data_IF_833551182263
#
_entry.id   IF_833551182263
#
_cell.length_a   1.000
_cell.length_b   1.000
_cell.length_c   1.000
_cell.angle_alpha   90.00
_cell.angle_beta   90.00
_cell.angle_gamma   90.00
#
_symmetry.space_group_name_H-M   'P 1'
#
loop_
_entity.id
_entity.type
_entity.pdbx_description
1 polymer ?
#
# COMPACT_ATOMS: atom_id res chain seq x y z
N UNK A 1 10.36 -30.27 20.02
CA UNK A 1 9.34 -29.55 18.03
C UNK A 1 9.95 -29.23 17.25
N UNK A 2 9.69 -30.37 16.55
CA UNK A 2 10.98 -30.98 15.16
C UNK A 2 10.52 -29.34 14.27
N UNK A 3 11.87 -28.95 14.13
CA UNK A 3 11.57 -28.31 12.93
C UNK A 3 11.55 -29.47 11.52
N UNK A 4 9.59 -29.56 11.10
CA UNK A 4 9.97 -30.14 10.03
C UNK A 4 10.97 -29.52 8.40
N UNK A 5 11.83 -30.18 8.00
CA UNK A 5 12.45 -29.58 7.13
C UNK A 5 11.07 -28.99 5.90
N UNK A 6 10.84 -28.20 6.21
CA UNK A 6 9.51 -27.89 5.11
C UNK A 6 9.76 -27.49 3.61
N UNK A 7 9.55 -27.76 2.73
CA UNK A 7 9.84 -26.76 1.53
C UNK A 7 8.96 -25.58 1.87
N UNK A 8 9.53 -24.33 1.41
CA UNK A 8 8.93 -22.94 1.54
C UNK A 8 7.78 -23.26 0.89
N UNK A 9 6.63 -22.42 0.89
CA UNK A 9 5.55 -22.54 0.59
C UNK A 9 4.97 -22.14 -0.63
N UNK A 10 3.96 -23.00 -1.61
CA UNK A 10 3.83 -22.35 -2.54
C UNK A 10 2.90 -21.18 -2.64
N UNK A 11 3.47 -20.38 -3.17
CA UNK A 11 2.80 -18.83 -3.12
C UNK A 11 2.24 -18.14 -4.68
N UNK A 12 1.04 -17.91 -4.67
CA UNK A 12 0.65 -17.23 -5.52
C UNK A 12 0.13 -16.24 -5.32
N UNK A 13 0.08 -15.28 -5.75
CA UNK A 13 -0.50 -13.55 -5.84
C UNK A 13 -1.67 -13.18 -7.07
N UNK A 14 -2.67 -13.32 -6.02
CA UNK A 14 -3.94 -12.85 -6.64
C UNK A 14 -4.21 -11.64 -6.76
N UNK A 15 -3.03 -10.98 -8.04
CA UNK A 15 -3.73 -9.33 -8.65
C UNK A 15 -5.04 -9.01 -9.20
N UNK A 16 -5.25 -7.87 -8.99
CA UNK A 16 -6.39 -7.34 -9.31
C UNK A 16 -6.62 -5.48 -8.44
N UNK A 17 -7.41 -4.32 -9.19
CA UNK A 17 -8.00 -3.86 -8.26
C UNK A 17 -8.77 -3.80 -7.18
N UNK A 18 -8.89 -3.35 -6.31
CA UNK A 18 -10.06 -3.26 -5.91
C UNK A 18 -11.62 -3.01 -6.61
N UNK A 19 -12.47 -3.94 -6.21
CA UNK A 19 -13.87 -4.49 -6.96
C UNK A 19 -13.88 -4.56 -8.11
N UNK A 20 -12.88 -5.18 -8.57
CA UNK A 20 -12.45 -6.05 -9.67
C UNK A 20 -13.03 -7.88 -9.95
N UNK A 21 -13.41 -7.99 -8.64
CA UNK A 21 -13.37 -9.52 -8.30
C UNK A 21 -13.07 -10.45 -7.64
N UNK A 22 -11.94 -9.85 -7.16
CA UNK A 22 -10.58 -11.01 -6.72
C UNK A 22 -10.83 -11.72 -5.63
N UNK A 23 -12.03 -11.02 -4.97
CA UNK A 23 -12.41 -11.98 -3.72
C UNK A 23 -13.17 -13.15 -4.43
N UNK A 24 -13.93 -12.83 -5.08
CA UNK A 24 -14.98 -14.04 -5.82
C UNK A 24 -14.21 -14.75 -6.51
N UNK A 25 -13.24 -14.73 -7.20
CA UNK A 25 -11.98 -15.39 -7.67
C UNK A 25 -11.34 -16.17 -6.63
N UNK A 26 -10.85 -15.53 -5.60
CA UNK A 26 -9.93 -16.23 -4.46
C UNK A 26 -10.78 -17.08 -3.79
N UNK A 27 -12.58 -16.79 -3.61
CA UNK A 27 -13.26 -18.05 -2.91
C UNK A 27 -13.43 -19.13 -4.07
N UNK A 28 -13.75 -19.17 -5.30
CA UNK A 28 -13.33 -20.14 -6.06
C UNK A 28 -12.39 -21.03 -5.92
N UNK A 29 -11.61 -20.48 -6.00
CA UNK A 29 -10.49 -21.04 -6.46
C UNK A 29 -9.66 -21.99 -4.81
N UNK A 30 -10.30 -21.64 -3.61
CA UNK A 30 -9.73 -21.50 -2.47
C UNK A 30 -10.65 -23.41 -2.25
N UNK A 31 -11.84 -23.88 -3.04
CA UNK A 31 -12.66 -24.72 -3.17
C UNK A 31 -11.42 -26.25 -3.88
N UNK A 32 -10.44 -25.96 -4.02
CA UNK A 32 -9.71 -27.11 -4.38
C UNK A 32 -8.91 -27.45 -3.16
N UNK A 33 -8.82 -28.76 -2.87
CA UNK A 33 -8.68 -29.33 -1.45
C UNK A 33 -6.97 -29.02 -1.29
N UNK A 34 -6.28 -28.07 -2.41
CA UNK A 34 -4.72 -27.99 -1.66
C UNK A 34 -4.81 -26.40 -1.92
N UNK A 35 -5.40 -25.53 -2.26
CA UNK A 35 -5.11 -24.03 -2.19
C UNK A 35 -6.02 -23.18 -0.93
N UNK A 36 -5.02 -22.27 -0.21
CA UNK A 36 -5.97 -21.61 0.64
C UNK A 36 -5.71 -20.43 0.08
N UNK A 37 -6.75 -19.83 0.27
CA UNK A 37 -6.64 -17.84 0.08
C UNK A 37 -7.33 -17.06 1.10
N UNK A 38 -6.62 -16.61 2.24
CA UNK A 38 -6.65 -16.16 3.21
C UNK A 38 -7.84 -14.88 2.95
N UNK A 39 -8.71 -14.07 3.76
CA UNK A 39 -8.84 -13.04 3.56
C UNK A 39 -8.01 -11.90 3.58
N UNK A 40 -7.61 -10.97 2.65
CA UNK A 40 -6.55 -9.80 2.48
C UNK A 40 -5.34 -10.03 3.28
N UNK A 41 -4.10 -10.92 3.32
CA UNK A 41 -3.15 -10.23 4.56
C UNK A 41 -2.86 -9.51 4.79
N UNK A 42 -2.31 -8.49 3.73
CA UNK A 42 -1.98 -7.09 3.45
C UNK A 42 -0.27 -7.72 3.57
N UNK A 43 0.06 -8.25 3.89
CA UNK A 43 1.52 -8.90 4.36
C UNK A 43 2.56 -8.03 3.58
N UNK A 44 2.55 -8.69 2.21
CA UNK A 44 3.46 -8.13 1.72
C UNK A 44 3.72 -6.46 1.59
N UNK A 45 2.15 -5.50 1.70
CA UNK A 45 2.84 -4.49 1.77
C UNK A 45 3.29 -3.57 3.07
N UNK A 46 3.03 -5.00 3.90
CA UNK A 46 3.59 -4.41 5.47
C UNK A 46 4.83 -4.41 5.26
N UNK A 47 5.44 -5.54 4.96
CA UNK A 47 6.83 -6.32 4.53
C UNK A 47 7.71 -5.23 3.41
N UNK A 48 7.13 -4.91 2.35
CA UNK A 48 7.36 -3.58 1.71
C UNK A 48 8.00 -2.36 2.49
N UNK A 49 7.15 -2.06 3.91
CA UNK A 49 7.76 -0.97 4.45
C UNK A 49 8.66 -1.48 5.48
N UNK A 50 9.28 -2.69 5.64
CA UNK A 50 9.99 -3.11 6.66
C UNK A 50 11.43 -2.28 6.70
N UNK A 51 11.36 -1.91 8.01
CA UNK A 51 12.22 -1.08 8.31
C UNK A 51 11.90 1.22 8.24
N UNK A 52 10.65 0.76 7.55
CA UNK A 52 10.20 2.16 7.89
C UNK A 52 9.93 2.61 9.48
N UNK A 53 10.12 3.80 10.05
CA UNK A 53 9.99 4.00 11.44
C UNK A 53 9.17 5.01 11.82
N UNK A 54 8.06 4.94 11.86
CA UNK A 54 7.02 6.36 12.56
C UNK A 54 7.27 7.10 13.39
N UNK A 55 7.57 8.60 13.07
CA UNK A 55 7.61 9.47 13.34
C UNK A 55 7.59 10.21 15.06
N UNK A 56 6.42 9.67 14.98
CA UNK A 56 5.95 9.54 16.30
C UNK A 56 6.39 8.75 17.56
N UNK A 57 7.45 8.29 17.32
CA UNK A 57 8.11 6.95 18.12
C UNK A 57 8.95 8.03 19.07
N UNK A 58 8.51 7.65 20.75
CA UNK A 58 9.21 8.23 21.87
C UNK A 58 10.51 8.19 21.75
N UNK A 59 11.53 6.66 21.86
CA UNK A 59 12.38 6.75 22.19
C UNK A 59 13.73 7.45 20.76
N UNK A 60 13.05 8.45 20.57
CA UNK A 60 14.08 9.31 19.26
C UNK A 60 14.02 8.62 17.48
N UNK A 61 13.23 8.99 17.04
CA UNK A 61 12.79 8.37 16.20
C UNK A 61 14.04 8.43 14.79
N UNK A 62 14.15 9.56 14.98
CA UNK A 62 15.90 10.01 13.99
C UNK A 62 17.10 9.10 14.19
N UNK A 63 16.81 8.55 15.21
CA UNK A 63 18.01 7.57 16.08
C UNK A 63 17.78 6.56 15.52
N UNK A 64 16.54 6.00 15.79
CA UNK A 64 16.03 4.35 15.00
C UNK A 64 16.44 4.38 13.62
N UNK A 65 15.47 5.24 12.87
CA UNK A 65 15.91 5.32 11.29
C UNK A 65 17.31 5.03 11.25
N UNK A 66 18.33 5.89 11.30
CA UNK A 66 19.86 5.65 11.01
C UNK A 66 20.37 4.74 11.47
N UNK A 67 19.82 3.99 12.67
CA UNK A 67 20.32 2.36 13.25
C UNK A 67 19.90 1.54 12.86
N UNK A 68 18.26 1.75 12.15
CA UNK A 68 17.68 0.85 11.87
C UNK A 68 18.00 0.62 10.05
N UNK A 69 18.22 1.30 9.47
CA UNK A 69 19.02 1.61 8.49
C UNK A 69 20.40 1.12 7.79
N UNK A 70 20.87 1.45 8.92
CA UNK A 70 22.82 1.00 9.12
C UNK A 70 22.26 -0.36 9.16
N UNK A 71 21.84 -1.01 10.44
CA UNK A 71 22.00 -2.44 10.50
C UNK A 71 21.72 -3.14 9.32
N UNK A 72 20.20 -2.70 8.70
CA UNK A 72 19.84 -3.38 7.68
C UNK A 72 20.37 -3.45 5.82
N UNK A 73 21.08 -2.26 6.17
CA UNK A 73 22.35 -1.98 4.98
C UNK A 73 23.48 -3.04 5.11
N UNK A 74 23.33 -3.71 5.93
CA UNK A 74 24.11 -5.06 6.41
C UNK A 74 24.17 -6.32 6.45
N UNK A 75 22.62 -6.64 6.06
CA UNK A 75 22.08 -7.65 5.67
C UNK A 75 20.92 -7.63 3.92
N UNK A 76 20.80 -9.22 3.37
CA UNK A 76 20.13 -9.25 2.39
C UNK A 76 18.95 -9.31 3.44
N UNK A 77 17.80 -7.88 3.04
CA UNK A 77 16.83 -7.62 3.54
C UNK A 77 15.73 -9.11 2.43
N UNK A 78 16.12 -9.30 1.64
CA UNK A 78 14.80 -10.14 0.83
C UNK A 78 14.91 -11.20 1.49
N UNK A 79 16.06 -11.78 2.20
CA UNK A 79 16.14 -13.14 2.99
C UNK A 79 15.74 -13.39 4.30
N UNK A 80 15.13 -12.14 4.85
CA UNK A 80 14.98 -12.03 5.76
C UNK A 80 13.39 -11.75 6.02
N UNK A 81 12.82 -10.83 5.10
CA UNK A 81 11.64 -11.25 4.29
C UNK A 81 10.75 -12.07 4.26
N UNK A 82 11.37 -13.01 3.30
CA UNK A 82 11.14 -13.91 2.89
C UNK A 82 10.54 -15.16 3.91
N UNK A 83 11.90 -15.34 4.81
CA UNK A 83 11.89 -16.09 6.13
C UNK A 83 10.47 -15.58 6.71
N UNK A 84 10.47 -14.32 6.88
CA UNK A 84 9.11 -14.07 7.69
C UNK A 84 7.64 -14.83 7.18
N UNK A 85 7.77 -14.03 6.27
CA UNK A 85 6.73 -14.61 5.13
C UNK A 85 6.26 -16.00 4.95
N UNK A 86 7.43 -16.51 4.87
CA UNK A 86 7.22 -17.98 4.65
C UNK A 86 6.87 -18.79 5.96
N UNK A 87 7.45 -18.29 7.22
CA UNK A 87 6.85 -18.88 8.30
C UNK A 87 5.74 -18.18 8.81
N UNK A 88 4.88 -17.15 8.28
CA UNK A 88 3.69 -16.69 8.48
C UNK A 88 2.58 -17.62 7.35
N UNK A 89 2.68 -17.56 5.84
CA UNK A 89 1.97 -18.43 5.30
C UNK A 89 2.44 -19.84 5.66
N UNK A 90 3.46 -20.41 5.83
CA UNK A 90 3.29 -22.09 6.21
C UNK A 90 2.41 -22.43 7.55
N UNK A 91 2.20 -21.43 8.65
CA UNK A 91 1.25 -21.82 9.54
C UNK A 91 -0.45 -21.99 9.03
N UNK A 92 -0.49 -21.08 7.84
CA UNK A 92 -2.07 -20.94 7.26
C UNK A 92 -1.92 -22.37 6.86
N UNK A 93 -1.38 -22.73 6.19
CA UNK A 93 -1.15 -24.08 4.94
C UNK A 93 -1.06 -24.93 6.10
N UNK A 94 -0.07 -25.02 6.75
CA UNK A 94 -0.09 -26.28 8.32
C UNK A 94 -1.50 -26.11 8.90
N UNK A 95 -1.93 -25.25 9.05
CA UNK A 95 -3.05 -24.97 9.72
C UNK A 95 -4.40 -25.53 8.94
N UNK A 96 -4.29 -25.21 7.77
CA UNK A 96 -5.67 -26.20 6.82
C UNK A 96 -5.21 -27.45 6.24
N UNK A 97 -4.02 -27.83 6.18
CA UNK A 97 -3.67 -29.34 5.84
C UNK A 97 -3.49 -28.81 4.29
N UNK A 98 -3.34 -27.60 3.57
CA UNK A 98 -2.95 -27.27 2.18
C UNK A 98 -1.20 -26.83 2.24
N UNK A 99 -1.24 -26.51 0.48
CA UNK A 99 0.26 -26.46 -0.21
C UNK A 99 0.62 -25.35 -0.80
N UNK A 100 -0.67 -24.47 -1.11
CA UNK A 100 -0.69 -23.21 -2.20
C UNK A 100 -1.40 -22.61 -1.27
N UNK A 101 -0.70 -21.14 -1.12
CA UNK A 101 -1.34 -19.72 -0.57
C UNK A 101 -2.12 -19.03 -1.74
N UNK A 102 -2.80 -18.42 -1.61
CA UNK A 102 -2.90 -17.36 -2.25
C UNK A 102 -3.26 -16.17 -1.62
N UNK A 103 -2.46 -15.36 -2.37
CA UNK A 103 -2.31 -13.94 -1.38
C UNK A 103 -2.82 -12.48 -2.22
N UNK A 104 -4.37 -12.77 -2.18
CA UNK A 104 -4.88 -11.96 -2.39
C UNK A 104 -4.99 -10.61 -1.79
N UNK A 105 -4.62 -9.89 -2.24
CA UNK A 105 -4.75 -7.91 -1.27
C UNK A 105 -4.61 -7.09 -2.39
N UNK A 106 -5.96 -6.26 -2.44
CA UNK A 106 -6.05 -5.35 -3.17
C UNK A 106 -4.98 -4.52 -3.27
N UNK A 107 -4.76 -3.39 -4.37
CA UNK A 107 -3.10 -2.97 -4.43
C UNK A 107 -1.77 -3.84 -4.23
N UNK A 108 -1.70 -4.51 -4.62
CA UNK A 108 -0.33 -5.31 -5.04
C UNK A 108 0.18 -4.50 -6.12
N UNK A 109 -0.36 -3.68 -6.77
CA UNK A 109 0.28 -2.55 -8.25
C UNK A 109 1.07 -2.09 -7.17
N UNK A 110 1.12 -1.62 -6.44
CA UNK A 110 1.79 -0.84 -5.93
C UNK A 110 3.60 -1.37 -5.41
N UNK A 111 3.57 -2.83 -5.08
CA UNK A 111 4.59 -3.61 -4.99
C UNK A 111 4.96 -4.94 -5.35
N UNK A 112 4.46 -4.72 -7.03
CA UNK A 112 4.82 -5.54 -8.07
C UNK A 112 6.23 -6.26 -8.56
N UNK A 113 7.14 -4.90 -8.39
CA UNK A 113 8.75 -5.66 -8.22
C UNK A 113 9.53 -6.02 -6.91
N UNK A 114 8.87 -5.96 -6.03
CA UNK A 114 9.16 -6.29 -4.69
C UNK A 114 8.52 -7.60 -4.29
N UNK A 115 7.29 -7.85 -5.09
CA UNK A 115 6.94 -9.62 -4.75
C UNK A 115 7.36 -10.12 -5.49
N UNK A 116 8.19 -9.89 -7.03
CA UNK A 116 9.16 -10.45 -7.95
C UNK A 116 10.33 -11.19 -6.82
N UNK A 117 11.01 -9.92 -6.51
CA UNK A 117 11.87 -10.18 -6.01
C UNK A 117 11.71 -10.88 -4.24
N UNK A 118 11.12 -10.96 -3.86
CA UNK A 118 10.97 -11.49 -2.35
C UNK A 118 10.17 -13.31 -3.09
N UNK A 119 9.83 -13.69 -4.28
CA UNK A 119 9.12 -14.69 -4.00
C UNK A 119 9.16 -14.73 -6.38
N UNK A 120 10.62 -14.45 -6.52
CA UNK A 120 10.74 -14.90 -8.30
C UNK A 120 9.64 -15.93 -8.96
N UNK A 121 9.92 -16.95 -8.13
CA UNK A 121 9.03 -18.46 -8.72
C UNK A 121 7.20 -18.40 -8.33
N UNK A 122 6.69 -17.52 -8.07
CA UNK A 122 5.61 -17.24 -7.78
C UNK A 122 4.66 -17.02 -8.80
N UNK A 123 3.65 -17.77 -9.04
CA UNK A 123 2.77 -17.67 -10.34
C UNK A 123 1.90 -16.35 -9.73
N UNK A 124 1.14 -15.58 -10.51
CA UNK A 124 0.63 -14.68 -10.50
C UNK A 124 -0.77 -14.60 -11.67
N UNK A 125 -1.81 -14.42 -10.62
CA UNK A 125 -3.04 -14.22 -11.27
C UNK A 125 -3.65 -12.86 -11.34
N UNK A 126 -3.74 -12.79 -12.65
CA UNK A 126 -4.10 -10.99 -13.17
C UNK A 126 -4.99 -10.88 -13.35
N UNK A 127 -6.25 -10.46 -12.38
CA UNK A 127 -7.84 -10.06 -13.09
C UNK A 127 -7.84 -8.91 -13.11
N UNK A 128 -8.44 -8.78 -14.77
CA UNK A 128 -9.02 -7.67 -14.77
C UNK A 128 -10.12 -7.39 -15.07
N UNK A 129 -11.15 -6.43 -15.08
CA UNK A 129 -12.32 -5.56 -15.38
C UNK A 129 -12.40 -4.56 -15.65
N UNK A 130 -13.78 -4.55 -16.30
CA UNK A 130 -13.85 -3.03 -17.49
C UNK A 130 -13.70 -1.70 -16.11
N UNK A 131 -13.23 -0.98 -16.28
CA UNK A 131 -13.07 0.01 -15.63
C UNK A 131 -14.13 1.02 -15.14
N UNK A 132 -15.48 1.11 -15.90
CA UNK A 132 -16.21 1.71 -15.90
C UNK A 132 -17.09 0.85 -14.82
N UNK A 133 -17.34 -0.68 -15.05
CA UNK A 133 -17.49 -1.41 -13.70
C UNK A 133 -17.09 -1.47 -12.36
N UNK A 134 -15.90 -1.31 -12.39
CA UNK A 134 -15.10 -0.50 -10.95
C UNK A 134 -15.87 0.23 -10.48
N UNK A 135 -15.30 1.64 -11.32
CA UNK A 135 -16.09 2.60 -11.04
C UNK A 135 -17.44 2.69 -10.35
N UNK A 136 -18.13 2.28 -11.09
CA UNK A 136 -19.98 2.19 -10.92
C UNK A 136 -19.95 1.14 -9.72
N UNK A 137 -18.82 0.24 -9.50
CA UNK A 137 -19.28 -0.48 -7.71
C UNK A 137 -18.29 0.16 -6.89
N UNK A 138 -17.12 1.12 -7.11
CA UNK A 138 -16.91 2.22 -6.08
C UNK A 138 -17.44 3.10 -5.58
N UNK A 139 -18.46 3.97 -6.64
CA UNK A 139 -19.59 4.79 -6.34
C UNK A 139 -20.34 4.36 -5.67
N UNK A 140 -21.26 3.07 -5.78
CA UNK A 140 -21.85 2.74 -5.56
C UNK A 140 -21.48 1.60 -3.80
N UNK A 141 -20.26 1.27 -3.39
CA UNK A 141 -20.03 0.47 -2.17
C UNK A 141 -19.38 1.20 -1.73
N UNK A 142 -18.60 2.78 -1.85
CA UNK A 142 -17.94 3.22 -0.66
C UNK A 142 -18.36 4.55 -0.75
N UNK A 143 -19.22 5.44 -1.78
CA UNK A 143 -19.66 6.73 -1.91
C UNK A 143 -18.13 7.44 -2.99
N UNK A 144 -17.56 6.81 -3.84
CA UNK A 144 -16.63 7.43 -4.35
C UNK A 144 -17.21 8.51 -4.99
N UNK A 145 -16.74 9.76 -5.72
CA UNK A 145 -17.11 10.71 -6.15
C UNK A 145 -16.78 10.80 -7.42
N UNK A 146 -17.27 10.72 -8.49
CA UNK A 146 -16.44 10.50 -9.90
C UNK A 146 -16.83 11.48 -10.53
N UNK A 147 -17.39 12.89 -10.12
CA UNK A 147 -17.21 13.84 -10.94
C UNK A 147 -16.40 14.53 -10.97
N UNK A 148 -15.95 14.57 -12.91
CA UNK A 148 -15.10 15.82 -13.45
C UNK A 148 -15.62 17.28 -12.60
N UNK A 149 -14.86 17.86 -12.70
CA UNK A 149 -14.99 19.10 -12.10
C UNK A 149 -15.12 19.65 -13.52
N UNK A 150 -16.27 20.24 -13.65
CA UNK A 150 -17.23 21.34 -14.64
C UNK A 150 -16.31 22.48 -14.53
N UNK A 151 -15.57 23.19 -15.29
CA UNK A 151 -15.13 23.83 -16.13
C UNK A 151 -13.39 23.88 -17.04
N UNK A 152 -14.61 24.08 -18.41
CA UNK A 152 -13.21 24.44 -19.05
C UNK A 152 -11.59 25.03 -18.56
N UNK A 153 -10.43 24.49 -18.70
CA UNK A 153 -9.59 24.82 -18.18
C UNK A 153 -9.29 24.04 -16.63
N UNK A 154 -9.12 22.80 -16.81
CA UNK A 154 -8.32 22.14 -15.64
C UNK A 154 -6.96 22.53 -15.46
N UNK A 155 -6.25 23.13 -14.77
CA UNK A 155 -5.42 24.56 -14.33
C UNK A 155 -4.48 22.82 -13.57
N UNK A 156 -2.99 22.88 -13.75
CA UNK A 156 -2.31 21.76 -12.58
C UNK A 156 -2.45 22.34 -11.15
N UNK A 157 -2.96 23.49 -10.92
CA UNK A 157 -2.83 24.15 -9.68
C UNK A 157 -4.11 23.79 -9.08
N UNK A 158 -5.29 23.82 -9.68
CA UNK A 158 -6.85 23.45 -9.36
C UNK A 158 -6.72 22.22 -9.29
N UNK A 159 -6.15 20.92 -9.94
CA UNK A 159 -6.11 19.88 -9.37
C UNK A 159 -5.16 19.23 -8.09
N UNK A 160 -4.00 19.92 -8.12
CA UNK A 160 -3.50 19.57 -7.37
C UNK A 160 -3.93 20.20 -5.85
N UNK A 161 -4.33 21.29 -5.65
CA UNK A 161 -5.11 21.90 -4.83
C UNK A 161 -6.39 21.04 -4.16
N UNK A 162 -7.22 20.40 -4.85
CA UNK A 162 -8.22 19.34 -4.88
C UNK A 162 -7.62 18.05 -4.14
N UNK A 163 -6.58 17.67 -4.93
CA UNK A 163 -6.13 16.41 -4.10
C UNK A 163 -5.50 16.45 -2.76
N UNK A 164 -4.72 17.76 -2.39
CA UNK A 164 -4.61 17.93 -1.08
C UNK A 164 -5.98 17.85 0.17
N UNK A 165 -7.11 18.12 -0.68
CA UNK A 165 -8.41 18.68 -0.18
C UNK A 165 -9.55 17.30 0.13
N UNK A 166 -9.19 16.20 -0.67
CA UNK A 166 -9.73 14.90 -0.95
C UNK A 166 -8.96 13.87 0.12
N UNK A 167 -10.17 13.40 0.96
CA UNK A 167 -9.92 12.32 2.14
C UNK A 167 -8.48 11.42 1.42
N UNK A 168 -7.94 10.57 1.63
CA UNK A 168 -7.03 9.77 1.83
C UNK A 168 -7.92 8.38 0.66
N UNK A 169 -8.65 8.10 1.23
CA UNK A 169 -9.74 6.59 0.66
C UNK A 169 -10.01 6.96 -1.04
N UNK A 170 -10.36 8.11 -0.95
CA UNK A 170 -10.89 9.05 -2.35
C UNK A 170 -9.68 8.91 -3.47
N UNK A 171 -8.80 9.82 -2.67
CA UNK A 171 -7.76 9.59 -3.37
C UNK A 171 -6.71 8.08 -4.17
N UNK A 172 -7.19 7.22 -3.28
CA UNK A 172 -6.31 5.94 -3.36
C UNK A 172 -6.89 5.60 -4.35
N UNK A 173 -8.70 4.93 -3.84
CA UNK A 173 -9.49 4.62 -5.13
C UNK A 173 -9.18 5.02 -6.16
N UNK A 174 -9.16 6.73 -6.71
CA UNK A 174 -8.98 7.34 -8.04
C UNK A 174 -7.61 6.59 -8.33
N UNK A 175 -6.68 6.72 -7.52
CA UNK A 175 -5.03 6.09 -8.09
C UNK A 175 -5.32 4.51 -8.58
N UNK A 176 -6.31 4.14 -7.93
CA UNK A 176 -6.20 2.49 -8.58
C UNK A 176 -6.46 2.28 -9.69
N UNK A 177 -7.85 3.46 -10.22
CA UNK A 177 -7.90 3.59 -11.50
C UNK A 177 -6.69 4.35 -12.70
N UNK A 178 -5.96 5.34 -12.37
CA UNK A 178 -4.89 6.55 -12.79
C UNK A 178 -3.59 5.32 -12.91
N UNK A 179 -3.37 5.00 -11.83
CA UNK A 179 -1.86 4.29 -11.47
C UNK A 179 -2.02 2.43 -11.67
N UNK A 180 -2.98 2.07 -11.23
CA UNK A 180 -2.96 0.98 -10.70
C UNK A 180 -3.22 0.01 -12.16
N UNK A 181 -4.63 0.62 -12.74
CA UNK A 181 -5.05 0.01 -13.85
C UNK A 181 -4.33 -0.40 -14.62
N UNK A 182 -3.41 0.54 -15.40
CA UNK A 182 -2.04 0.58 -16.36
C UNK A 182 -1.23 0.00 -16.35
N UNK A 183 -0.32 -0.02 -15.00
CA UNK A 183 0.72 -0.86 -13.80
C UNK A 183 0.10 -2.49 -14.26
N UNK A 184 -1.17 -2.85 -13.72
CA UNK A 184 -1.58 -4.15 -14.02
C UNK A 184 -1.72 -4.38 -15.00
N UNK A 185 -1.94 -3.80 -15.87
CA UNK A 185 -2.36 -3.99 -17.72
C UNK A 185 -0.62 -4.13 -18.12
N UNK A 186 0.28 -3.67 -17.74
CA UNK A 186 1.45 -3.62 -18.37
C UNK A 186 1.99 -5.29 -17.61
N UNK A 187 1.61 -5.59 -16.50
CA UNK A 187 2.06 -6.55 -16.12
C UNK A 187 1.29 -7.83 -16.21
N UNK A 188 0.44 -7.97 -17.24
CA UNK A 188 0.13 -9.31 -18.22
C UNK A 188 1.16 -9.63 -18.78
N UNK A 189 2.17 -9.28 -19.59
CA UNK A 189 3.18 -9.68 -20.01
C UNK A 189 4.24 -10.54 -19.48
N UNK A 190 4.19 -10.63 -18.22
CA UNK A 190 4.98 -11.66 -17.64
C UNK A 190 4.82 -12.99 -17.52
N UNK A 191 5.77 -14.06 -18.20
CA UNK A 191 5.46 -15.14 -18.17
C UNK A 191 4.85 -16.14 -17.46
N UNK A 192 5.48 -15.87 -15.94
CA UNK A 192 4.64 -16.67 -14.93
C UNK A 192 3.28 -15.86 -14.70
N UNK A 193 2.44 -14.98 -14.99
CA UNK A 193 1.07 -14.27 -14.90
C UNK A 193 -0.01 -14.89 -15.83
N UNK A 194 -0.97 -15.23 -15.29
CA UNK A 194 -2.51 -16.01 -15.87
C UNK A 194 -3.08 -14.65 -16.14
N UNK A 195 -3.17 -13.98 -17.02
CA UNK A 195 -4.59 -13.10 -17.08
C UNK A 195 -5.43 -13.66 -17.40
N UNK A 196 -6.78 -13.11 -16.51
CA UNK A 196 -7.61 -13.55 -16.19
C UNK A 196 -9.28 -12.39 -16.78
N UNK A 197 -10.14 -12.46 -17.34
CA UNK A 197 -11.08 -11.03 -17.26
C UNK A 197 -12.64 -11.47 -16.41
N UNK A 198 -12.68 -10.64 -15.59
CA UNK A 198 -14.11 -10.41 -14.49
C UNK A 198 -15.16 -10.92 -15.26
N UNK A 199 -15.41 -10.61 -16.60
CA UNK A 199 -16.36 -11.14 -17.38
C UNK A 199 -16.83 -12.31 -17.30
N UNK A 200 -15.16 -13.36 -18.32
CA UNK A 200 -15.29 -14.73 -18.18
C UNK A 200 -15.45 -15.34 -17.29
N UNK A 201 -14.94 -14.84 -16.08
CA UNK A 201 -15.18 -15.38 -15.09
C UNK A 201 -16.59 -15.76 -14.33
N UNK A 202 -17.34 -14.75 -14.58
CA UNK A 202 -18.48 -14.93 -14.09
C UNK A 202 -19.81 -15.32 -15.53
N UNK A 203 -19.52 -15.70 -16.52
CA UNK A 203 -19.63 -16.26 -17.57
C UNK A 203 -19.22 -17.91 -17.64
N UNK A 204 -18.22 -18.10 -17.42
CA UNK A 204 -18.01 -19.21 -17.72
C UNK A 204 -17.46 -19.81 -16.93
N UNK A 205 -17.60 -19.62 -14.84
CA UNK A 205 -16.64 -19.83 -14.30
C UNK A 205 -15.85 -21.70 -13.98
N UNK A 206 -17.13 -22.80 -14.30
CA UNK A 206 -16.09 -23.72 -14.25
C UNK A 206 -14.80 -23.96 -15.34
N UNK A 207 -15.17 -23.21 -16.56
CA UNK A 207 -13.62 -23.09 -17.23
C UNK A 207 -12.18 -22.63 -16.95
N UNK A 208 -12.86 -20.93 -16.46
CA UNK A 208 -11.85 -20.31 -15.82
C UNK A 208 -10.76 -20.81 -14.53
N UNK A 209 -11.97 -21.32 -13.40
CA UNK A 209 -11.64 -22.06 -12.57
C UNK A 209 -10.72 -23.21 -12.91
N UNK A 210 -10.77 -24.27 -14.05
CA UNK A 210 -9.66 -25.48 -14.32
C UNK A 210 -8.51 -24.63 -14.96
N UNK A 211 -8.76 -24.04 -16.18
CA UNK A 211 -7.36 -23.21 -16.12
C UNK A 211 -6.17 -22.63 -15.52
N UNK A 212 -7.08 -22.13 -14.46
CA UNK A 212 -6.32 -21.42 -13.61
C UNK A 212 -5.40 -22.48 -12.48
N UNK A 213 -6.33 -23.02 -12.21
CA UNK A 213 -5.81 -24.58 -11.08
C UNK A 213 -4.74 -25.31 -12.05
N UNK A 214 -5.05 -25.63 -13.24
CA UNK A 214 -3.73 -26.05 -14.14
C UNK A 214 -2.68 -25.32 -14.02
N UNK A 215 -2.95 -24.15 -14.36
CA UNK A 215 -1.85 -23.26 -14.45
C UNK A 215 -0.66 -23.18 -13.15
N UNK A 216 -1.53 -23.10 -12.04
CA UNK A 216 -0.91 -23.47 -10.51
C UNK A 216 -0.38 -24.70 -10.32
N UNK A 217 -0.73 -25.48 -11.03
CA UNK A 217 -0.15 -27.01 -11.29
C UNK A 217 -1.05 -27.87 -10.16
N UNK A 218 -2.58 -27.55 -10.17
CA UNK A 218 -2.92 -28.43 -9.52
C UNK A 218 -3.73 -29.41 -10.28
N UNK A 219 -4.43 -30.42 -9.73
CA UNK A 219 -5.56 -31.36 -10.56
C UNK A 219 -6.64 -30.34 -10.56
N UNK A 220 -7.46 -30.11 -11.88
CA UNK A 220 -8.90 -29.42 -11.78
C UNK A 220 -10.21 -30.16 -11.44
N UNK A 221 -9.61 -32.01 -11.57
CA UNK A 221 -10.84 -32.73 -11.56
C UNK A 221 -11.16 -32.67 -9.89
N UNK A 222 -9.96 -32.49 -8.77
CA UNK A 222 -9.90 -32.75 -7.70
C UNK A 222 -11.27 -31.27 -7.03
N UNK A 223 -11.05 -30.25 -7.46
CA UNK A 223 -12.17 -28.99 -6.98
C UNK A 223 -13.47 -29.89 -7.19
N UNK A 224 -14.15 -29.67 -5.91
CA UNK A 224 -15.48 -29.95 -5.56
C UNK A 224 -16.26 -29.00 -6.30
N UNK A 225 -17.17 -29.22 -6.98
CA UNK A 225 -17.76 -28.32 -8.15
C UNK A 225 -19.21 -28.39 -7.46
N UNK A 226 -20.23 -27.73 -6.47
CA UNK A 226 -21.31 -27.89 -5.77
C UNK A 226 -21.04 -26.60 -4.76
N UNK A 227 -21.71 -25.99 -4.71
CA UNK A 227 -22.52 -24.35 -3.78
C UNK A 227 -21.84 -23.60 -3.22
N UNK A 228 -21.64 -21.86 -2.87
CA UNK A 228 -21.29 -20.98 -2.08
C UNK A 228 -20.81 -21.09 -0.58
N UNK A 229 -21.24 -22.31 -0.16
CA UNK A 229 -21.61 -22.83 0.73
C UNK A 229 -20.32 -22.83 1.81
N UNK A 230 -19.00 -22.01 1.70
CA UNK A 230 -18.10 -22.35 2.47
C UNK A 230 -17.34 -20.75 2.53
N UNK A 231 -18.35 -19.44 2.95
CA UNK A 231 -17.99 -18.29 3.29
C UNK A 231 -17.40 -17.91 4.74
N UNK A 232 -17.42 -19.00 5.75
CA UNK A 232 -17.52 -18.64 7.41
C UNK A 232 -16.40 -18.49 7.44
N UNK A 233 -14.89 -18.35 6.43
CA UNK A 233 -13.69 -17.47 7.07
C UNK A 233 -14.06 -15.89 6.16
N UNK A 234 -14.83 -16.13 5.49
CA UNK A 234 -15.11 -14.63 4.95
C UNK A 234 -15.97 -13.34 6.18
N UNK A 235 -16.80 -14.40 7.45
CA UNK A 235 -17.54 -13.85 8.24
C UNK A 235 -16.74 -13.24 9.34
N UNK A 236 -15.40 -14.41 9.71
CA UNK A 236 -14.73 -14.04 11.04
C UNK A 236 -13.88 -12.93 10.18
N UNK A 237 -13.71 -12.19 9.21
CA UNK A 237 -12.79 -11.46 8.91
C UNK A 237 -13.49 -10.15 8.55
N UNK A 238 -12.46 -9.02 8.85
CA UNK A 238 -13.15 -7.36 8.68
C UNK A 238 -12.63 -7.03 7.36
N UNK A 239 -12.09 -8.09 6.38
CA UNK A 239 -11.63 -7.69 5.01
C UNK A 239 -12.40 -8.59 3.92
N UNK A 240 -12.26 -8.21 2.95
CA UNK A 240 -13.02 -8.66 1.47
C UNK A 240 -13.67 -8.05 1.10
N UNK A 241 -14.70 -8.51 0.17
CA UNK A 241 -15.52 -7.67 -0.34
C UNK A 241 -17.21 -9.00 0.07
N UNK A 242 -17.55 -7.83 1.44
CA UNK A 242 -18.99 -8.80 1.53
C UNK A 242 -19.87 -8.59 0.86
N UNK A 243 -20.10 -8.43 -0.53
CA UNK A 243 -21.20 -8.49 -1.22
C UNK A 243 -21.48 -10.12 -1.56
N UNK A 244 -20.14 -10.93 -1.45
CA UNK A 244 -20.19 -12.53 -1.76
C UNK A 244 -21.34 -12.83 -0.41
N UNK A 245 -21.44 -12.22 0.51
CA UNK A 245 -21.84 -13.06 1.57
C UNK A 245 -23.64 -13.11 1.46
N UNK A 246 -24.15 -12.19 0.41
CA UNK A 246 -25.42 -11.53 -0.28
C UNK A 246 -25.79 -12.69 -1.21
N UNK A 247 -25.06 -13.35 -2.02
CA UNK A 247 -25.30 -14.10 -2.69
C UNK A 247 -25.05 -15.31 -2.75
N UNK A 248 -26.28 -16.41 -3.55
CA UNK A 248 -26.32 -17.34 -3.38
C UNK A 248 -25.71 -18.45 -4.54
N UNK A 249 -24.85 -17.46 -5.60
CA UNK A 249 -24.84 -18.05 -6.96
C UNK A 249 -24.21 -17.16 -7.33
N UNK A 250 -22.95 -17.17 -8.59
CA UNK A 250 -22.37 -16.28 -9.73
C UNK A 250 -23.01 -16.45 -10.42
N UNK A 251 -23.54 -14.90 -10.67
CA UNK A 251 -24.45 -13.98 -11.21
C UNK A 251 -23.59 -13.03 -12.21
N UNK A 252 -24.27 -12.80 -13.85
CA UNK A 252 -23.83 -11.69 -14.42
C UNK A 252 -24.14 -10.04 -14.57
N UNK A 253 -24.92 -9.72 -13.27
CA UNK A 253 -25.91 -8.47 -12.85
C UNK A 253 -24.95 -7.85 -12.61
N UNK A 254 -23.64 -7.86 -12.70
CA UNK A 254 -22.61 -6.57 -12.06
C UNK A 254 -21.78 -6.37 -13.91
N UNK A 255 -21.74 -7.07 -14.74
CA UNK A 255 -21.04 -7.01 -15.60
C UNK A 255 -21.25 -5.20 -16.83
N UNK A 256 -22.90 -5.34 -16.78
CA UNK A 256 -23.62 -3.95 -17.45
C UNK A 256 -24.02 -3.06 -16.27
N UNK A 257 -24.14 -3.30 -14.90
CA UNK A 257 -24.61 -2.38 -14.29
C UNK A 257 -24.07 -1.21 -14.29
N UNK A 258 -22.75 -0.76 -14.28
CA UNK A 258 -22.19 0.72 -14.70
C UNK A 258 -22.87 1.36 -15.74
N UNK A 259 -23.97 1.08 -16.80
CA UNK A 259 -24.51 1.56 -17.82
C UNK A 259 -25.79 2.27 -17.30
N UNK A 260 -26.58 1.69 -16.23
CA UNK A 260 -27.39 2.77 -15.33
C UNK A 260 -26.69 3.32 -14.39
N UNK A 261 -26.14 2.78 -13.38
CA UNK A 261 -24.91 3.38 -12.33
C UNK A 261 -24.27 4.80 -12.34
N UNK A 262 -24.03 4.96 -13.79
CA UNK A 262 -22.63 6.12 -14.24
C UNK A 262 -23.59 7.21 -14.73
N UNK A 263 -23.86 8.42 -14.71
CA UNK A 263 -24.00 9.40 -15.34
C UNK A 263 -22.48 9.81 -16.35
N UNK A 264 -23.34 10.58 -17.76
CA UNK A 264 -22.69 10.47 -18.93
C UNK A 264 -20.86 11.30 -18.60
N UNK A 265 -21.29 11.78 -16.90
CA UNK A 265 -20.23 13.24 -16.17
C UNK A 265 -19.33 12.11 -16.06
N UNK A 266 -19.83 11.03 -15.07
CA UNK A 266 -19.08 10.17 -14.22
C UNK A 266 -18.74 9.36 -15.30
N UNK A 267 -19.06 8.74 -16.52
CA UNK A 267 -18.45 8.03 -17.55
C UNK A 267 -17.39 8.29 -18.36
N UNK A 268 -17.08 10.32 -18.44
CA UNK A 268 -16.24 10.55 -19.44
C UNK A 268 -15.18 10.94 -18.29
N UNK A 269 -15.09 11.00 -17.10
CA UNK A 269 -14.29 11.10 -16.02
C UNK A 269 -13.31 9.69 -15.40
N UNK A 270 -14.12 8.68 -16.01
CA UNK A 270 -13.03 7.24 -15.92
C UNK A 270 -12.59 7.13 -16.81
N UNK A 271 -13.13 7.63 -18.57
CA UNK A 271 -12.49 7.81 -19.64
C UNK A 271 -11.63 8.35 -19.31
N UNK A 272 -11.32 9.99 -19.22
CA UNK A 272 -10.09 10.52 -18.92
C UNK A 272 -9.31 10.16 -17.82
N UNK A 273 -9.63 9.22 -17.07
CA UNK A 273 -8.56 8.84 -16.19
C UNK A 273 -7.90 7.60 -16.62
N UNK A 274 -8.89 6.44 -17.33
CA UNK A 274 -8.04 5.30 -17.72
C UNK A 274 -7.41 5.58 -19.07
N UNK A 275 -8.02 6.65 -20.37
CA UNK A 275 -7.78 6.41 -21.17
C UNK A 275 -8.42 5.93 -22.28
N UNK A 276 -8.73 6.20 -23.45
CA UNK A 276 -9.22 5.13 -24.20
C UNK A 276 -8.48 4.35 -24.54
N UNK A 277 -7.03 4.74 -25.47
CA UNK A 277 -6.53 3.61 -25.99
C UNK A 277 -6.03 2.40 -24.74
N UNK A 278 -5.86 2.60 -23.63
CA UNK A 278 -5.92 1.45 -22.94
C UNK A 278 -6.96 0.36 -22.78
N UNK A 279 -8.36 0.97 -22.56
CA UNK A 279 -9.45 0.48 -23.23
C UNK A 279 -9.66 -0.51 -24.00
N UNK A 280 -9.35 0.05 -25.30
CA UNK A 280 -8.96 -0.88 -26.37
C UNK A 280 -8.00 -1.38 -26.49
N UNK A 281 -7.05 -1.42 -26.07
CA UNK A 281 -6.06 -2.50 -25.77
C UNK A 281 -6.48 -3.86 -24.86
N UNK A 282 -7.25 -3.42 -24.13
CA UNK A 282 -7.76 -4.25 -23.38
C UNK A 282 -8.94 -4.58 -23.70
N UNK A 283 -9.67 -4.64 -24.71
CA UNK A 283 -10.85 -5.16 -25.35
C UNK A 283 -12.36 -4.94 -24.70
N UNK A 284 -12.38 -3.71 -24.35
CA UNK A 284 -13.16 -2.89 -23.91
C UNK A 284 -13.95 -1.80 -24.78
N UNK A 285 -13.17 -1.92 -26.01
CA UNK A 285 -13.84 -1.21 -27.16
C UNK A 285 -15.37 -0.92 -27.37
N UNK A 286 -16.19 -2.05 -27.01
CA UNK A 286 -17.68 -1.71 -26.92
C UNK A 286 -18.29 -1.32 -26.02
N UNK A 287 -17.67 -1.48 -24.85
CA UNK A 287 -18.64 -0.93 -23.36
C UNK A 287 -17.88 1.15 -23.92
N UNK A 288 -16.77 1.39 -24.45
CA UNK A 288 -15.99 2.14 -25.21
C UNK A 288 -17.00 3.48 -25.62
N UNK A 289 -17.41 2.42 -26.78
CA UNK A 289 -18.46 3.11 -27.71
C UNK A 289 -19.95 2.85 -27.42
N UNK A 290 -20.15 1.94 -26.38
CA UNK A 290 -21.32 2.55 -25.52
C UNK A 290 -21.33 3.74 -24.71
N UNK A 291 -20.28 4.08 -24.03
CA UNK A 291 -20.02 5.69 -23.61
C UNK A 291 -20.01 6.21 -24.50
N UNK A 292 -19.65 6.37 -25.47
CA UNK A 292 -19.22 7.50 -26.75
C UNK A 292 -20.84 7.78 -27.00
N UNK A 293 -21.93 7.06 -27.50
CA UNK A 293 -22.95 6.96 -27.76
C UNK A 293 -23.89 7.69 -26.89
N UNK A 294 -23.40 6.98 -25.68
CA UNK A 294 -24.03 8.38 -24.43
C UNK A 294 -23.64 9.65 -24.13
N UNK A 295 -22.56 10.20 -25.18
CA UNK A 295 -22.01 11.74 -24.88
C UNK A 295 -20.68 11.35 -24.06
N UNK A 296 -20.24 10.68 -23.92
CA UNK A 296 -18.77 10.62 -23.50
C UNK A 296 -17.70 11.08 -24.70
N UNK A 297 -16.88 11.79 -24.69
CA UNK A 297 -15.77 12.05 -25.88
C UNK A 297 -14.59 12.06 -25.72
N UNK A 298 -13.72 11.79 -26.39
CA UNK A 298 -12.22 11.23 -26.08
C UNK A 298 -11.14 12.98 -26.32
N UNK A 299 -11.03 12.67 -25.00
CA UNK A 299 -10.48 14.56 -24.92
C UNK A 299 -8.51 13.73 -25.34
N UNK A 300 -8.22 12.63 -25.96
CA UNK A 300 -7.55 12.39 -26.12
C UNK A 300 -6.03 12.76 -25.25
N UNK A 301 -4.98 11.92 -25.66
CA UNK A 301 -4.00 10.83 -24.29
C UNK A 301 -3.59 11.94 -23.44
N UNK A 302 -3.09 12.87 -24.00
CA UNK A 302 -2.67 14.09 -23.37
C UNK A 302 -3.50 14.61 -21.29
N UNK A 303 -4.55 14.60 -21.68
CA UNK A 303 -4.98 14.77 -20.41
C UNK A 303 -5.13 13.56 -19.54
N UNK A 304 -5.31 12.23 -19.68
CA UNK A 304 -4.97 10.79 -19.37
C UNK A 304 -3.51 10.78 -18.70
N UNK A 305 -2.38 11.36 -19.70
CA UNK A 305 -1.16 11.50 -19.10
C UNK A 305 -0.92 12.73 -18.01
N UNK A 306 -1.77 13.90 -17.74
CA UNK A 306 -1.63 15.27 -17.16
C UNK A 306 -2.13 14.40 -15.65
N UNK A 307 -3.36 13.49 -15.86
CA UNK A 307 -3.73 12.75 -14.45
C UNK A 307 -2.90 11.42 -13.89
N UNK A 308 -2.23 11.16 -14.71
CA UNK A 308 -1.02 10.51 -14.49
C UNK A 308 -0.23 11.05 -13.61
N UNK A 309 0.60 11.90 -14.05
CA UNK A 309 1.68 12.97 -13.34
C UNK A 309 1.22 13.41 -12.00
N UNK A 310 -0.01 14.05 -12.09
CA UNK A 310 -0.43 14.65 -10.58
C UNK A 310 -0.66 13.67 -9.77
N UNK A 311 -1.45 12.29 -10.37
CA UNK A 311 -1.38 11.51 -9.34
C UNK A 311 -0.38 10.60 -8.61
N UNK A 312 1.03 10.63 -9.64
CA UNK A 312 2.06 9.92 -9.32
C UNK A 312 2.44 10.73 -8.98
N UNK A 313 2.86 12.16 -8.57
CA UNK A 313 3.07 13.22 -7.49
C UNK A 313 2.55 12.98 -6.36
N UNK A 314 1.50 13.26 -6.19
CA UNK A 314 0.81 12.59 -5.03
C UNK A 314 1.26 11.89 -4.24
N UNK A 315 1.41 10.34 -5.07
CA UNK A 315 1.67 8.98 -4.40
C UNK A 315 3.00 9.12 -4.15
N UNK A 316 4.07 9.64 -4.56
CA UNK A 316 5.53 9.70 -4.21
C UNK A 316 5.40 10.78 -2.61
N UNK A 317 4.71 11.77 -2.93
CA UNK A 317 5.03 12.35 -1.86
C UNK A 317 4.74 11.67 -0.22
N UNK A 318 3.65 11.10 -0.70
CA UNK A 318 3.11 9.98 0.60
C UNK A 318 3.67 9.02 1.10
N UNK A 319 4.46 8.40 -0.10
CA UNK A 319 5.43 7.31 -0.08
C UNK A 319 6.98 7.77 0.52
N UNK A 320 7.55 9.17 0.58
CA UNK A 320 8.48 9.77 1.88
C UNK A 320 9.51 9.46 0.11
N UNK A 321 9.23 9.31 -1.04
CA UNK A 321 10.21 9.11 -1.95
C UNK A 321 10.61 10.43 -3.04
N UNK A 322 10.41 11.33 -2.52
CA UNK A 322 10.35 12.94 -2.93
C UNK A 322 11.79 13.57 -2.54
N UNK A 323 12.65 12.75 -0.94
CA UNK A 323 13.66 13.17 -0.76
C UNK A 323 14.96 12.29 -1.76
N UNK A 324 14.37 11.26 -2.17
CA UNK A 324 15.21 10.22 -3.17
C UNK A 324 16.17 10.75 -4.22
N UNK A 325 15.83 11.23 -4.28
CA UNK A 325 15.88 12.25 -6.08
C UNK A 325 16.51 13.47 -5.67
N UNK A 326 18.43 13.22 -5.26
CA UNK A 326 19.21 14.39 -5.53
C UNK A 326 20.36 12.99 -5.48
N UNK A 327 20.67 12.29 -6.55
CA UNK A 327 22.48 12.41 -7.34
C UNK A 327 23.33 11.72 -5.84
N UNK A 328 24.18 10.57 -6.50
CA UNK A 328 25.17 9.72 -5.97
C UNK A 328 25.68 10.66 -5.25
N UNK A 329 25.93 10.24 -3.66
CA UNK A 329 27.30 10.58 -2.80
C UNK A 329 28.45 9.07 -2.99
N UNK A 330 29.56 9.33 -3.95
CA UNK A 330 30.83 8.72 -3.87
C UNK A 330 31.47 8.64 -2.47
N UNK A 331 32.48 7.40 -2.53
CA UNK A 331 32.52 6.74 -0.89
C UNK A 331 34.04 7.59 -1.24
N UNK A 332 34.51 8.63 0.24
CA UNK A 332 35.55 9.04 0.49
C UNK A 332 35.92 8.84 2.17
N UNK A 333 36.71 8.06 2.49
CA UNK A 333 37.54 7.81 3.87
C UNK A 333 38.16 9.39 4.78
N UNK A 334 37.67 9.83 5.62
CA UNK A 334 38.87 10.62 6.00
C UNK A 334 38.29 9.86 7.64
N UNK A 335 39.83 9.48 8.38
CA UNK A 335 39.86 9.41 9.89
C UNK A 335 40.32 10.77 10.04
N UNK A 336 39.68 10.96 11.39
CA UNK A 336 40.42 11.55 12.57
C UNK A 336 40.10 11.14 13.96
N UNK A 337 41.00 10.64 14.76
CA UNK A 337 40.57 10.48 16.62
C UNK A 337 41.13 12.01 17.12
N UNK A 338 40.10 12.41 17.93
CA UNK A 338 40.67 13.34 19.10
C UNK A 338 40.11 12.59 20.71
N UNK A 339 41.05 11.56 21.06
CA UNK A 339 41.09 11.75 22.67
C UNK A 339 41.67 12.50 23.39
N UNK A 340 40.79 13.12 24.55
CA UNK A 340 41.11 12.32 25.94
C UNK A 340 40.73 13.87 27.03
N UNK A 341 40.53 13.29 28.11
CA UNK A 341 41.11 12.63 29.40
C UNK A 341 40.24 12.61 30.89
N UNK A 342 40.65 10.90 31.54
CA UNK A 342 40.14 10.77 32.92
C UNK A 342 40.56 11.53 33.88
N UNK A 343 40.44 10.98 34.89
CA UNK A 343 40.78 11.36 36.56
C UNK A 343 40.01 12.30 36.84
N UNK A 344 39.50 12.14 38.68
CA UNK A 344 40.09 11.04 39.98
C UNK A 344 39.19 10.80 40.77
N UNK A 345 38.82 9.67 41.11
CA UNK A 345 38.03 8.85 42.87
C UNK A 345 38.65 10.14 43.44
N UNK A 346 38.15 9.89 44.77
CA UNK A 346 38.13 8.90 46.08
C UNK A 346 36.49 9.10 47.29
N UNK A 347 36.12 8.18 47.62
CA UNK A 347 35.80 7.84 49.08
C UNK A 347 35.84 7.89 50.16
N UNK A 348 35.36 8.41 51.21
CA UNK A 348 35.35 7.43 52.65
C UNK A 348 34.34 8.05 53.32
N UNK A 349 33.93 7.05 53.98
CA UNK A 349 32.81 6.67 55.35
C UNK A 349 33.47 7.06 56.50
N UNK A 350 32.56 7.60 57.42
CA UNK A 350 33.27 6.76 58.79
C UNK A 350 32.13 7.29 59.68
N UNK A 351 31.30 6.50 61.05
CA UNK A 351 30.12 5.77 61.20
C UNK A 351 29.60 6.61 62.67
N UNK A 352 28.39 6.60 62.81
CA UNK A 352 27.67 5.74 63.73
C UNK A 352 27.63 6.64 64.88
N UNK A 353 26.86 7.50 65.87
CA UNK A 353 25.97 7.19 66.69
C UNK A 353 24.67 7.40 67.10
N UNK A 354 23.92 6.57 68.27
CA UNK A 354 22.31 6.31 67.64
C UNK A 354 21.76 7.52 68.86
N UNK A 355 20.54 8.15 68.27
CA UNK A 355 19.64 8.55 69.09
C UNK A 355 18.57 9.64 69.80
N UNK A 356 17.06 9.27 69.20
CA UNK A 356 15.75 10.12 69.55
C UNK A 356 15.37 10.64 69.44
N UNK A 357 14.13 10.75 69.09
CA UNK A 357 13.07 12.25 68.84
C UNK A 357 12.75 12.59 67.35
N UNK A 358 11.63 12.34 67.30
CA UNK A 358 10.59 12.53 65.93
C UNK A 358 9.60 14.21 66.94
N UNK A 359 9.76 15.19 65.79
CA UNK A 359 8.66 15.63 65.67
C UNK A 359 8.70 16.54 64.41
N UNK A 360 7.17 16.19 63.88
CA UNK A 360 6.62 16.89 62.55
C UNK A 360 7.66 17.00 60.81
N UNK A 361 6.74 16.76 59.20
CA UNK A 361 7.63 16.88 58.85
C UNK A 361 7.89 18.46 58.02
N UNK A 362 9.01 18.84 58.19
CA UNK A 362 9.37 19.54 57.87
C UNK A 362 9.09 20.49 56.19
N UNK A 363 9.06 21.24 55.97
CA UNK A 363 9.17 21.53 54.66
C UNK A 363 10.37 21.39 53.95
N UNK A 364 11.39 20.76 54.13
CA UNK A 364 12.64 20.49 54.05
C UNK A 364 12.60 19.37 52.76
N UNK A 365 11.46 18.41 53.03
CA UNK A 365 11.69 17.37 52.36
C UNK A 365 11.12 17.49 50.85
N UNK A 366 10.15 18.36 50.90
CA UNK A 366 9.36 18.93 49.25
C UNK A 366 11.18 19.57 48.37
N UNK A 367 11.48 19.97 49.36
CA UNK A 367 12.79 20.61 48.54
C UNK A 367 13.83 19.23 48.19
N UNK A 368 14.04 18.83 49.02
CA UNK A 368 14.89 17.48 48.41
C UNK A 368 14.67 16.95 47.23
N UNK A 369 13.27 16.60 46.56
CA UNK A 369 12.61 16.04 45.75
C UNK A 369 12.35 16.99 44.32
N UNK A 370 12.73 18.10 44.40
CA UNK A 370 12.26 19.15 43.72
C UNK A 370 12.78 19.83 42.45
N UNK A 371 14.53 19.51 43.22
CA UNK A 371 15.97 19.89 42.19
C UNK A 371 16.06 18.43 41.34
N UNK A 372 16.08 17.40 41.74
CA UNK A 372 16.32 16.35 40.87
C UNK A 372 14.98 15.92 39.85
N UNK A 373 13.31 16.65 39.95
CA UNK A 373 12.89 16.92 38.85
C UNK A 373 12.83 17.90 38.35
N UNK A 374 13.23 19.19 39.23
CA UNK A 374 13.14 20.20 38.36
C UNK A 374 14.75 19.60 37.15
N UNK A 375 15.79 19.15 37.42
CA UNK A 375 17.18 18.39 36.70
C UNK A 375 16.21 17.79 35.24
N UNK A 376 15.13 17.08 35.62
CA UNK A 376 14.50 16.17 34.73
C UNK A 376 13.88 16.92 33.92
N UNK A 377 12.99 18.07 34.49
CA UNK A 377 11.80 18.73 33.69
C UNK A 377 12.73 19.90 32.31
N UNK A 378 13.62 20.35 33.06
CA UNK A 378 15.06 21.05 32.09
C UNK A 378 15.52 20.10 31.32
N UNK A 379 15.81 19.22 31.16
CA UNK A 379 16.61 18.08 30.38
C UNK A 379 15.56 17.78 29.34
N UNK A 380 14.25 17.65 29.95
CA UNK A 380 12.76 17.16 29.14
C UNK A 380 12.96 18.69 28.07
N UNK A 381 12.62 19.77 28.73
CA UNK A 381 12.75 21.34 27.81
C UNK A 381 13.59 21.21 26.72
N UNK A 382 14.94 20.70 26.99
CA UNK A 382 15.78 21.03 26.23
C UNK A 382 15.81 20.07 25.15
N UNK A 383 15.77 18.52 25.44
CA UNK A 383 15.17 17.56 24.21
C UNK A 383 13.59 18.35 23.55
N UNK A 384 12.78 18.79 24.55
CA UNK A 384 12.05 19.54 23.13
C UNK A 384 12.27 20.76 23.10
N UNK A 385 13.27 21.21 22.79
CA UNK A 385 13.34 22.49 22.20
C UNK A 385 14.30 22.12 20.88
N UNK A 386 15.51 21.01 21.16
CA UNK A 386 16.10 20.31 20.16
C UNK A 386 14.91 19.85 19.32
N UNK A 387 14.04 19.04 19.90
CA UNK A 387 13.00 18.23 18.66
C UNK A 387 11.78 19.27 18.04
N UNK A 388 11.64 21.10 18.47
CA UNK A 388 11.36 21.92 17.91
C UNK A 388 12.09 22.32 16.94
N UNK A 389 13.55 22.67 16.99
CA UNK A 389 14.57 23.10 16.28
C UNK A 389 14.99 22.18 14.69
N UNK A 390 14.81 20.63 15.94
CA UNK A 390 14.56 19.71 14.42
C UNK A 390 13.24 19.88 13.35
N UNK A 391 12.34 19.82 14.39
CA UNK A 391 10.71 20.59 13.66
C UNK A 391 10.75 21.46 12.69
N UNK A 392 11.71 22.59 13.07
CA UNK A 392 11.69 24.07 12.59
C UNK A 392 12.95 23.47 11.37
N UNK A 393 13.39 22.67 10.79
CA UNK A 393 14.93 22.33 10.05
C UNK A 393 13.49 21.66 9.17
N UNK A 394 12.58 20.30 9.45
CA UNK A 394 11.73 20.02 9.14
C UNK A 394 10.94 20.64 7.99
N UNK A 395 10.39 21.64 8.81
CA UNK A 395 9.48 23.16 8.16
C UNK A 395 10.36 23.57 6.89
N UNK A 396 11.00 23.83 7.58
CA UNK A 396 12.12 24.78 6.63
C UNK A 396 12.52 23.61 4.98
N UNK A 397 12.77 22.38 5.07
CA UNK A 397 13.24 21.31 4.20
C UNK A 397 11.57 21.22 3.32
N UNK A 398 10.61 21.25 4.51
CA UNK A 398 9.20 21.13 3.43
C UNK A 398 9.15 22.53 2.54
N UNK A 399 8.78 24.15 2.90
CA UNK A 399 9.13 25.01 2.30
C UNK A 399 9.76 24.83 1.43
N UNK A 400 11.13 24.76 1.51
CA UNK A 400 12.09 24.31 0.25
C UNK A 400 11.44 23.49 -0.69
N UNK A 401 10.49 21.99 -0.95
CA UNK A 401 9.78 21.62 -1.26
C UNK A 401 8.93 22.22 -1.60
N UNK A 402 8.18 22.90 -1.06
CA UNK A 402 6.90 23.85 -1.99
C UNK A 402 7.50 24.85 -2.92
N UNK A 403 8.18 25.57 -2.52
CA UNK A 403 9.50 26.42 -3.51
C UNK A 403 9.78 25.74 -4.95
N UNK A 404 10.07 23.98 -4.54
CA UNK A 404 10.56 23.70 -5.32
C UNK A 404 9.19 22.72 -6.57
N UNK A 405 8.34 22.74 -5.90
CA UNK A 405 6.87 22.49 -6.45
C UNK A 405 6.32 23.77 -7.19
N UNK A 406 6.64 24.77 -6.35
CA UNK A 406 6.05 26.05 -7.27
C UNK A 406 6.63 26.39 -8.37
N UNK A 407 8.01 26.07 -8.88
CA UNK A 407 9.29 26.40 -9.46
C UNK A 407 8.64 25.02 -10.89
N UNK A 408 8.03 23.83 -10.37
CA UNK A 408 7.46 23.02 -11.26
C UNK A 408 6.40 23.33 -11.87
N UNK A 409 5.49 23.71 -11.15
CA UNK A 409 4.28 24.45 -11.50
C UNK A 409 4.28 25.65 -12.40
N UNK A 410 5.34 26.11 -12.23
CA UNK A 410 5.44 27.61 -13.26
C UNK A 410 6.38 27.09 -14.39
N UNK A 411 6.99 25.83 -14.62
CA UNK A 411 8.08 25.34 -15.73
C UNK A 411 6.95 24.48 -16.86
N UNK A 412 5.56 23.74 -15.79
CA UNK A 412 4.93 23.20 -16.79
C UNK A 412 3.65 24.14 -17.33
N UNK A 413 3.25 25.08 -16.70
CA UNK A 413 2.15 26.25 -17.36
C UNK A 413 2.96 26.80 -18.44
N UNK A 414 4.45 26.91 -18.40
CA UNK A 414 5.01 27.43 -19.78
C UNK A 414 4.68 26.36 -21.24
N UNK A 415 5.29 25.49 -20.89
CA UNK A 415 4.91 24.27 -21.42
C UNK A 415 3.67 24.33 -22.09
N UNK A 416 2.60 24.55 -21.47
CA UNK A 416 1.19 24.41 -21.47
C UNK A 416 0.60 25.48 -22.64
N UNK A 417 1.38 26.91 -22.23
CA UNK A 417 1.12 28.13 -22.99
C UNK A 417 1.82 28.34 -24.48
N UNK A 418 2.76 27.21 -24.68
CA UNK A 418 3.47 27.00 -25.89
C UNK A 418 2.72 26.17 -26.93
N UNK A 419 1.49 25.10 -26.25
CA UNK A 419 1.01 24.38 -27.10
C UNK A 419 0.04 24.36 -27.68
#
# INVERSE_FOLDING_TARGET
MSCASGRSPAVCFLLGLPRAGTTLLAHLLQRHPDVLAPPEPWLMLALEAFGRVDQRHPAGPSLIEVATSEFLGRIDRTIAIRAFADAAYGQYLTAAGKRIIIDKTPRYWTALEFLERVYPEASHILLLRNPFAIAASLKSTWGIPLRAESSYSVSVSSLADLMLRLPDVIISSLADLVLGFPRLAAHRTRAQTQLVRYELVVAHPDQEIRRLLLGLGCDPAAAAYASMGQVDYLRSSSFGDRKILERNAVDQSSIKAWQSQLSVEEMQTVTDLVGTKLLTELGYEEDLLLAQQAGVVDRGPHLTELYRQIFQTWWDLRAGKAAASSGPYQSEQVHTARQLPENVRATCDMSVVQAQDLPAPSFAENVLLADPMKAQLQQALLASEADRAAGLDAIRTRDAAIEILRGEVARLEQIVNMA
#
